data_IF_966678503780
#
_entry.id   IF_966678503780
#
_cell.length_a   1.000
_cell.length_b   1.000
_cell.length_c   1.000
_cell.angle_alpha   90.00
_cell.angle_beta   90.00
_cell.angle_gamma   90.00
#
_symmetry.space_group_name_H-M   'P 1'
#
loop_
_entity.id
_entity.type
_entity.pdbx_description
1 polymer ?
#
# COMPACT_ATOMS: atom_id res chain seq x y z
N UNK A 1 49.31 -12.32 47.24
CA UNK A 1 48.36 -13.00 46.88
C UNK A 1 47.24 -11.68 46.02
N UNK A 2 47.22 -11.67 44.81
CA UNK A 2 46.97 -10.24 44.03
C UNK A 2 45.77 -10.98 42.90
N UNK A 3 44.33 -10.43 43.56
CA UNK A 3 43.35 -11.38 43.33
C UNK A 3 43.19 -9.85 41.28
N UNK A 4 43.48 -10.96 40.51
CA UNK A 4 43.00 -10.14 38.99
C UNK A 4 41.45 -10.45 38.76
N UNK A 5 40.75 -8.91 39.29
CA UNK A 5 39.20 -9.11 39.35
C UNK A 5 39.42 -8.82 37.24
N UNK A 6 38.75 -9.83 36.81
CA UNK A 6 38.39 -9.85 35.40
C UNK A 6 37.32 -9.30 35.30
N UNK A 7 36.75 -7.77 34.76
CA UNK A 7 35.15 -7.29 34.21
C UNK A 7 35.07 -7.49 33.23
N UNK A 8 34.29 -8.67 32.61
CA UNK A 8 33.66 -8.92 31.53
C UNK A 8 32.73 -7.94 31.09
N UNK A 9 33.18 -6.71 30.03
CA UNK A 9 32.56 -5.74 29.66
C UNK A 9 31.38 -6.28 28.41
N UNK A 10 30.36 -7.16 28.70
CA UNK A 10 29.89 -7.71 27.66
C UNK A 10 29.08 -6.08 26.97
N UNK A 11 29.67 -6.08 26.24
CA UNK A 11 28.84 -4.92 25.10
C UNK A 11 28.21 -5.60 24.21
N UNK A 12 26.91 -5.09 24.90
CA UNK A 12 25.73 -5.00 24.08
C UNK A 12 25.41 -4.69 22.84
N UNK A 13 26.06 -4.96 21.68
CA UNK A 13 25.98 -4.27 20.50
C UNK A 13 24.24 -4.30 20.26
N UNK A 14 23.98 -3.11 20.51
CA UNK A 14 21.99 -3.13 20.25
C UNK A 14 21.48 -4.12 18.59
N UNK A 15 21.32 -4.96 19.10
CA UNK A 15 20.32 -5.21 17.44
C UNK A 15 19.65 -4.21 16.44
N UNK A 16 18.98 -3.52 17.36
CA UNK A 16 17.71 -2.46 16.51
C UNK A 16 18.29 -1.87 15.08
N UNK A 17 18.99 -1.76 15.49
CA UNK A 17 19.66 -0.87 13.81
C UNK A 17 19.46 -1.86 12.92
N UNK A 18 20.24 -2.95 13.13
CA UNK A 18 19.96 -4.08 11.93
C UNK A 18 18.70 -3.91 11.49
N UNK A 19 17.34 -4.34 12.51
CA UNK A 19 16.31 -4.77 12.07
C UNK A 19 15.26 -3.75 11.71
N UNK A 20 15.67 -2.47 12.05
CA UNK A 20 15.05 -1.00 11.52
C UNK A 20 15.26 -0.86 10.26
N UNK A 21 16.81 -1.15 9.56
CA UNK A 21 17.51 -1.09 8.46
C UNK A 21 16.80 -2.56 7.58
N UNK A 22 16.47 -3.25 8.18
CA UNK A 22 15.60 -4.57 7.61
C UNK A 22 14.29 -4.44 7.39
N UNK A 23 13.20 -3.43 7.84
CA UNK A 23 12.17 -3.38 7.86
C UNK A 23 11.91 -2.05 7.02
N UNK A 24 13.19 -1.10 6.91
CA UNK A 24 12.97 0.17 5.82
C UNK A 24 13.29 -0.35 4.36
N UNK A 25 14.34 -1.43 4.41
CA UNK A 25 14.31 -2.19 2.93
C UNK A 25 13.24 -3.31 2.71
N UNK A 26 12.87 -3.49 3.35
CA UNK A 26 11.44 -3.98 3.29
C UNK A 26 10.20 -3.29 2.69
N UNK A 27 10.15 -2.20 3.07
CA UNK A 27 8.99 -1.13 3.00
C UNK A 27 9.31 -0.64 1.76
N UNK A 28 10.29 -0.27 1.24
CA UNK A 28 11.21 0.40 0.20
C UNK A 28 10.80 -0.42 -1.05
N UNK A 29 11.05 -2.04 -0.61
CA UNK A 29 10.60 -3.00 -1.51
C UNK A 29 8.91 -3.30 -2.06
N UNK A 30 8.47 -2.85 -0.71
CA UNK A 30 6.79 -2.99 -0.92
C UNK A 30 6.30 -2.24 -1.92
N UNK A 31 7.07 -0.85 -1.51
CA UNK A 31 6.63 0.49 -2.76
C UNK A 31 6.58 0.27 -4.42
N UNK A 32 7.83 -0.46 -4.48
CA UNK A 32 8.21 -1.04 -5.93
C UNK A 32 7.76 -2.06 -6.19
N UNK A 33 7.49 -2.78 -5.60
CA UNK A 33 5.92 -3.90 -6.10
C UNK A 33 4.96 -3.14 -6.15
N UNK A 34 3.87 -2.47 -5.16
CA UNK A 34 2.90 -1.60 -5.04
C UNK A 34 2.79 -0.95 -6.30
N UNK A 35 4.39 0.17 -6.77
CA UNK A 35 4.20 1.11 -8.36
C UNK A 35 4.32 -0.52 -9.39
N UNK A 36 4.50 -1.47 -9.24
CA UNK A 36 4.57 -2.29 -10.48
C UNK A 36 3.23 -2.74 -10.37
N UNK A 37 2.61 -3.03 -9.73
CA UNK A 37 1.13 -3.73 -9.69
C UNK A 37 0.31 -2.61 -10.33
N UNK A 38 0.13 -1.93 -9.95
CA UNK A 38 -0.34 -0.09 -10.27
C UNK A 38 0.14 0.12 -11.79
N UNK A 39 0.81 0.56 -12.35
CA UNK A 39 1.41 1.03 -13.59
C UNK A 39 2.77 0.40 -14.09
N UNK A 40 2.79 -0.84 -13.58
CA UNK A 40 4.08 -1.41 -14.09
C UNK A 40 3.18 -2.41 -15.08
N UNK A 41 4.18 -2.93 -16.33
CA UNK A 41 3.75 -3.34 -17.81
C UNK A 41 2.47 -1.98 -18.14
N UNK A 42 2.43 -0.97 -17.54
CA UNK A 42 0.82 0.04 -18.50
C UNK A 42 -0.12 -0.58 -17.84
N UNK A 43 -0.17 -1.28 -16.69
CA UNK A 43 -1.77 -2.18 -15.98
C UNK A 43 -2.76 -1.32 -16.03
N UNK A 44 -2.60 0.17 -15.48
CA UNK A 44 -3.89 1.03 -15.26
C UNK A 44 -4.10 1.64 -16.76
N UNK A 45 -2.99 1.55 -17.60
CA UNK A 45 -3.41 2.08 -18.74
C UNK A 45 -4.12 1.22 -19.38
N UNK A 46 -3.91 -0.52 -19.84
CA UNK A 46 -4.52 -1.11 -20.18
C UNK A 46 -6.03 -1.05 -20.20
N UNK A 47 -6.22 -1.21 -18.45
CA UNK A 47 -7.80 -1.23 -18.14
C UNK A 47 -8.55 0.10 -18.36
N UNK A 48 -8.00 1.64 -18.45
CA UNK A 48 -8.37 2.52 -19.03
C UNK A 48 -8.80 2.63 -20.35
N UNK A 49 -7.90 1.49 -21.11
CA UNK A 49 -7.84 1.53 -22.81
C UNK A 49 -8.91 1.00 -23.35
N UNK A 50 -8.81 -0.32 -22.17
CA UNK A 50 -10.24 -1.59 -21.98
C UNK A 50 -11.54 -0.74 -21.76
N UNK A 51 -12.01 -0.04 -21.18
CA UNK A 51 -13.15 0.76 -20.69
C UNK A 51 -13.37 1.59 -22.30
N UNK A 52 -12.39 2.42 -22.52
CA UNK A 52 -12.76 3.20 -23.92
C UNK A 52 -13.03 2.50 -24.92
N UNK A 53 -12.48 0.84 -25.18
CA UNK A 53 -12.76 0.27 -26.34
C UNK A 53 -13.74 -0.92 -25.96
N UNK A 54 -14.95 -0.57 -24.70
CA UNK A 54 -16.29 -0.88 -24.67
C UNK A 54 -16.00 -2.58 -23.99
N UNK A 55 -14.13 -2.84 -23.86
CA UNK A 55 -14.34 -4.40 -23.05
C UNK A 55 -14.16 -4.27 -21.99
N UNK A 56 -15.12 -4.28 -21.06
CA UNK A 56 -15.34 -4.36 -19.75
C UNK A 56 -15.08 -5.61 -18.52
N UNK A 57 -15.05 -6.84 -19.71
CA UNK A 57 -14.59 -7.84 -19.30
C UNK A 57 -13.06 -7.66 -18.56
N UNK A 58 -12.04 -6.88 -19.39
CA UNK A 58 -10.80 -6.92 -19.23
C UNK A 58 -10.39 -6.15 -18.64
N UNK A 59 -11.23 -4.75 -18.41
CA UNK A 59 -10.81 -3.96 -17.45
C UNK A 59 -11.43 -4.57 -15.90
N UNK A 60 -12.47 -5.62 -15.79
CA UNK A 60 -12.25 -5.99 -14.38
C UNK A 60 -11.68 -7.05 -14.36
N UNK A 61 -11.09 -7.87 -15.18
CA UNK A 61 -10.09 -8.68 -15.20
C UNK A 61 -8.76 -7.99 -14.57
N UNK A 62 -8.18 -6.98 -14.91
CA UNK A 62 -6.76 -6.07 -14.72
C UNK A 62 -7.22 -5.79 -13.29
N UNK A 63 -8.64 -4.98 -12.94
CA UNK A 63 -8.91 -4.24 -11.64
C UNK A 63 -8.65 -5.19 -10.65
N UNK A 64 -9.09 -6.59 -10.71
CA UNK A 64 -9.34 -7.91 -10.07
C UNK A 64 -7.74 -8.28 -9.87
N UNK A 65 -6.98 -8.43 -10.83
CA UNK A 65 -5.70 -8.97 -10.45
C UNK A 65 -4.64 -8.07 -9.22
N UNK A 66 -4.93 -6.50 -9.49
CA UNK A 66 -4.28 -5.11 -8.84
C UNK A 66 -5.09 -5.56 -7.58
N UNK A 67 -6.44 -5.75 -7.38
CA UNK A 67 -6.93 -5.44 -5.93
C UNK A 67 -6.07 -6.65 -5.49
N UNK A 68 -6.00 -8.16 -5.91
CA UNK A 68 -5.60 -9.14 -5.09
C UNK A 68 -4.47 -8.98 -4.75
N UNK A 69 -3.03 -8.85 -5.63
CA UNK A 69 -2.04 -8.36 -5.90
C UNK A 69 -1.71 -7.68 -4.28
N UNK A 70 -2.82 -6.32 -4.86
CA UNK A 70 -2.40 -4.97 -3.25
C UNK A 70 -2.75 -5.88 -1.71
N UNK A 71 -4.00 -6.85 -1.90
CA UNK A 71 -4.22 -7.11 -0.43
C UNK A 71 -3.20 -7.92 0.21
N UNK A 72 -2.61 -8.74 -1.14
CA UNK A 72 -1.57 -9.63 -0.67
C UNK A 72 -0.49 -8.92 -0.18
N UNK A 73 -0.29 -7.54 -0.53
CA UNK A 73 1.16 -6.94 -0.08
C UNK A 73 0.69 -6.06 1.35
N UNK A 74 -0.62 -5.70 1.72
CA UNK A 74 -1.14 -5.21 2.83
C UNK A 74 -0.99 -6.36 3.88
N UNK A 75 -1.32 -7.42 3.55
CA UNK A 75 -0.92 -9.11 4.56
C UNK A 75 0.30 -9.51 4.76
N UNK A 76 1.66 -9.01 3.71
CA UNK A 76 2.52 -9.10 4.09
C UNK A 76 3.29 -8.42 4.99
N UNK A 77 2.92 -6.65 5.13
CA UNK A 77 3.20 -5.79 6.03
C UNK A 77 2.58 -5.81 7.25
N UNK A 78 1.60 -6.36 7.69
CA UNK A 78 0.55 -6.71 8.68
C UNK A 78 1.05 -7.77 9.49
N UNK A 79 2.03 -8.73 8.80
CA UNK A 79 2.66 -9.90 9.26
C UNK A 79 4.45 -9.31 9.64
N UNK A 80 4.79 -8.29 9.28
CA UNK A 80 5.70 -8.25 9.63
C UNK A 80 6.15 -7.30 11.16
N UNK A 81 7.54 -8.35 11.75
CA UNK A 81 7.57 -8.21 13.35
C UNK A 81 8.46 -7.10 13.28
N UNK A 82 7.79 -6.00 14.12
CA UNK A 82 8.10 -4.53 14.36
C UNK A 82 8.04 -4.35 16.31
N UNK A 83 8.18 -5.23 16.56
CA UNK A 83 7.83 -5.00 18.28
C UNK A 83 9.11 -4.43 19.17
N UNK A 84 10.08 -4.46 18.95
CA UNK A 84 11.43 -4.30 19.45
C UNK A 84 12.12 -2.85 18.35
N UNK A 85 11.38 -2.23 17.46
CA UNK A 85 11.90 -1.50 16.53
C UNK A 85 10.99 0.09 16.40
N UNK A 86 12.14 1.10 16.98
CA UNK A 86 11.35 2.39 17.22
C UNK A 86 10.14 2.77 16.41
N UNK A 87 9.09 3.83 16.20
CA UNK A 87 8.00 4.20 15.28
C UNK A 87 7.58 2.94 14.67
N UNK A 88 8.27 1.81 14.52
CA UNK A 88 8.23 0.97 13.65
C UNK A 88 6.19 0.32 13.57
N UNK A 89 5.47 0.37 14.53
CA UNK A 89 4.70 0.50 14.81
C UNK A 89 3.38 1.30 13.94
N UNK A 90 4.36 2.61 14.34
CA UNK A 90 3.08 3.72 13.46
C UNK A 90 3.35 3.66 12.42
N UNK A 91 4.62 3.44 11.80
CA UNK A 91 4.89 3.88 10.59
C UNK A 91 4.32 2.67 9.94
N UNK A 92 4.33 0.72 10.68
CA UNK A 92 3.32 -0.27 9.60
C UNK A 92 2.18 -0.15 9.79
N UNK A 93 1.55 0.76 10.83
CA UNK A 93 -0.03 1.08 10.35
C UNK A 93 -0.36 2.07 9.76
N UNK A 94 0.61 3.01 9.36
CA UNK A 94 0.00 4.24 8.25
C UNK A 94 0.70 3.89 6.86
N UNK A 95 2.07 2.73 6.66
CA UNK A 95 1.49 2.30 5.40
C UNK A 95 0.54 1.23 4.85
N UNK A 96 0.14 0.42 6.06
CA UNK A 96 -1.45 -0.17 5.94
C UNK A 96 -2.12 0.46 5.69
N UNK A 97 -2.74 1.63 6.34
CA UNK A 97 -3.82 2.21 5.36
C UNK A 97 -4.05 2.87 4.37
N UNK A 98 -2.33 3.90 3.66
CA UNK A 98 -2.25 4.29 3.08
C UNK A 98 -2.56 3.33 1.71
N UNK A 99 -1.80 1.87 1.78
CA UNK A 99 -2.24 1.17 0.53
C UNK A 99 -3.74 0.46 0.78
N UNK A 100 -4.24 0.67 1.92
CA UNK A 100 -5.58 0.30 1.59
C UNK A 100 -6.43 1.06 0.81
N UNK A 101 -6.11 2.48 1.24
CA UNK A 101 -6.61 3.54 0.13
C UNK A 101 -6.61 2.76 -1.52
N UNK A 102 -5.13 2.26 -1.40
CA UNK A 102 -5.01 2.22 -2.94
C UNK A 102 -5.90 1.09 -3.82
N UNK A 103 -6.17 0.09 -2.63
CA UNK A 103 -6.92 -1.20 -2.61
C UNK A 103 -8.68 -0.52 -3.21
N UNK A 104 -9.06 0.62 -2.03
CA UNK A 104 -10.56 1.17 -1.96
C UNK A 104 -10.23 1.38 -3.46
N UNK A 105 -9.43 2.29 -4.22
CA UNK A 105 -9.99 2.56 -5.53
C UNK A 105 -9.77 1.53 -6.36
N UNK A 106 -8.95 0.58 -6.70
CA UNK A 106 -9.14 -0.66 -7.31
C UNK A 106 -10.38 -1.17 -7.20
N UNK A 107 -11.28 -1.42 -5.77
CA UNK A 107 -12.47 -1.72 -5.47
C UNK A 107 -13.28 -0.99 -6.54
N UNK A 108 -13.29 0.30 -6.41
CA UNK A 108 -14.13 1.14 -7.39
C UNK A 108 -13.87 1.12 -8.93
N UNK A 109 -12.50 1.03 -9.16
CA UNK A 109 -12.46 0.31 -10.93
C UNK A 109 -13.12 -0.86 -11.23
N UNK A 110 -13.12 -1.77 -10.40
CA UNK A 110 -13.88 -3.22 -10.61
C UNK A 110 -15.27 -2.76 -10.56
N UNK A 111 -15.82 -1.89 -9.45
CA UNK A 111 -17.34 -1.67 -9.95
C UNK A 111 -17.77 -0.87 -11.11
N UNK A 112 -16.92 -0.48 -11.45
CA UNK A 112 -17.11 0.22 -12.41
C UNK A 112 -17.14 -0.66 -14.11
N UNK A 113 -16.55 -1.75 -13.86
CA UNK A 113 -16.13 -2.46 -14.97
C UNK A 113 -17.41 -3.02 -15.29
N UNK A 114 -18.04 -3.92 -13.51
CA UNK A 114 -19.23 -4.39 -13.80
C UNK A 114 -20.19 -4.08 -13.77
N UNK A 115 -20.57 -2.67 -13.95
CA UNK A 115 -21.58 -1.62 -14.31
C UNK A 115 -21.62 -1.21 -15.51
N UNK A 116 -20.62 -1.12 -16.14
CA UNK A 116 -20.61 -1.31 -17.86
C UNK A 116 -21.00 -2.58 -18.48
N UNK A 117 -20.55 -3.81 -17.91
CA UNK A 117 -21.43 -5.23 -17.98
C UNK A 117 -22.80 -5.21 -18.05
N UNK A 118 -23.09 -5.06 -16.73
CA UNK A 118 -24.86 -4.94 -16.46
C UNK A 118 -25.41 -3.96 -17.52
N UNK A 119 -24.60 -2.59 -17.62
CA UNK A 119 -25.48 -1.46 -18.63
C UNK A 119 -25.53 -2.09 -20.11
N UNK A 120 -24.40 -2.78 -20.40
CA UNK A 120 -24.85 -3.73 -21.87
C UNK A 120 -25.49 -4.67 -21.71
N UNK A 121 -25.82 -5.06 -20.48
CA UNK A 121 -26.98 -5.91 -20.62
C UNK A 121 -28.58 -5.49 -20.24
N UNK A 122 -28.63 -4.28 -19.36
CA UNK A 122 -30.07 -3.26 -19.43
C UNK A 122 -29.74 -2.32 -19.64
N UNK A 123 -30.03 -1.87 -20.85
CA UNK A 123 -30.46 -0.09 -20.76
C UNK A 123 -31.39 0.30 -20.04
N UNK A 124 -31.11 1.52 -19.70
CA UNK A 124 -32.10 2.42 -18.75
C UNK A 124 -32.30 2.11 -17.36
N UNK A 125 -31.28 2.61 -16.71
CA UNK A 125 -32.11 3.17 -14.91
C UNK A 125 -30.44 3.11 -14.13
N UNK A 126 -29.48 3.90 -14.03
CA UNK A 126 -29.63 5.15 -13.49
C UNK A 126 -28.85 6.18 -13.50
N UNK A 127 -29.31 7.45 -14.34
CA UNK A 127 -28.65 8.02 -14.40
C UNK A 127 -27.94 9.11 -13.19
N UNK A 128 -28.07 8.43 -11.84
CA UNK A 128 -27.77 8.70 -10.39
C UNK A 128 -26.78 7.87 -10.36
N UNK A 129 -26.26 7.00 -10.67
CA UNK A 129 -25.40 6.11 -9.90
C UNK A 129 -24.53 6.13 -10.97
N UNK A 130 -24.01 6.59 -12.20
CA UNK A 130 -22.75 7.03 -13.13
C UNK A 130 -22.21 8.55 -12.55
N UNK A 131 -22.94 9.29 -12.41
CA UNK A 131 -22.56 10.70 -11.60
C UNK A 131 -21.74 10.13 -9.96
N UNK A 132 -22.10 9.02 -9.42
CA UNK A 132 -21.26 9.30 -8.03
C UNK A 132 -19.95 8.16 -8.53
N UNK A 133 -19.68 7.78 -9.39
CA UNK A 133 -18.16 7.21 -9.64
C UNK A 133 -17.32 8.10 -9.65
N UNK A 134 -16.99 8.93 -10.38
CA UNK A 134 -16.52 10.62 -10.43
C UNK A 134 -16.03 11.30 -8.84
N UNK A 135 -17.12 11.33 -8.25
CA UNK A 135 -17.23 11.93 -6.73
C UNK A 135 -16.58 10.99 -5.95
N UNK A 136 -16.80 9.58 -6.04
CA UNK A 136 -16.01 8.77 -5.37
C UNK A 136 -14.72 8.31 -5.46
N UNK A 137 -14.54 8.26 -6.45
CA UNK A 137 -12.62 8.81 -6.92
C UNK A 137 -11.91 9.33 -6.53
N UNK A 138 -12.78 10.61 -6.87
CA UNK A 138 -12.11 12.01 -5.95
C UNK A 138 -12.21 12.11 -4.30
N UNK A 139 -13.00 11.59 -3.25
CA UNK A 139 -12.92 11.25 -2.42
C UNK A 139 -11.82 10.73 -1.67
N UNK A 140 -11.97 9.51 -2.53
CA UNK A 140 -10.89 8.02 -2.50
C UNK A 140 -9.10 8.83 -2.94
N UNK A 141 -9.12 9.69 -3.60
CA UNK A 141 -7.76 10.46 -3.61
C UNK A 141 -7.38 11.23 -2.68
N UNK A 142 -8.07 11.77 -2.27
CA UNK A 142 -8.50 12.20 -0.98
C UNK A 142 -8.16 12.28 -0.62
N UNK A 143 -8.26 10.49 0.35
CA UNK A 143 -8.44 9.97 1.08
C UNK A 143 -7.04 9.56 1.41
N UNK A 144 -6.28 9.05 0.11
CA UNK A 144 -5.29 8.36 -0.48
C UNK A 144 -3.87 9.59 0.17
N UNK A 145 -3.90 10.80 -0.61
CA UNK A 145 -3.39 11.82 -0.47
C UNK A 145 -2.74 11.83 1.02
N UNK A 146 -3.88 12.05 2.13
CA UNK A 146 -4.17 12.35 2.89
C UNK A 146 -3.10 11.20 4.01
N UNK A 147 -3.47 9.50 3.65
CA UNK A 147 -2.76 9.07 4.28
C UNK A 147 -1.07 8.64 3.67
N UNK A 148 -0.66 9.11 2.64
CA UNK A 148 0.51 9.01 2.26
C UNK A 148 1.36 10.62 3.04
N UNK A 149 0.71 11.19 3.31
CA UNK A 149 0.97 12.18 3.85
C UNK A 149 1.89 12.17 5.62
N UNK A 150 0.33 10.82 6.00
CA UNK A 150 0.47 10.20 7.34
C UNK A 150 1.76 9.47 7.39
N UNK A 151 1.77 8.75 6.21
CA UNK A 151 3.14 7.80 6.10
C UNK A 151 4.40 8.11 5.97
N UNK A 152 4.69 9.43 4.80
CA UNK A 152 5.73 9.76 4.76
C UNK A 152 6.41 10.75 6.26
N UNK A 153 5.45 11.25 7.35
CA UNK A 153 5.49 12.10 8.52
C UNK A 153 6.41 10.78 9.38
N UNK A 154 5.34 9.62 9.06
CA UNK A 154 5.98 8.29 10.19
C UNK A 154 6.93 7.57 9.72
N UNK A 155 7.58 7.86 8.72
CA UNK A 155 8.27 7.43 7.72
C UNK A 155 10.03 8.31 8.60
N UNK A 156 9.67 9.63 8.58
CA UNK A 156 10.46 10.57 8.70
C UNK A 156 10.87 10.44 10.11
N UNK A 157 9.57 10.25 11.48
CA UNK A 157 10.09 9.91 12.63
C UNK A 157 10.82 8.54 12.99
N UNK A 158 10.78 7.50 12.06
CA UNK A 158 11.07 6.14 11.85
C UNK A 158 12.10 6.11 11.77
N UNK A 159 12.93 7.09 10.46
CA UNK A 159 14.34 7.27 10.15
C UNK A 159 14.94 7.90 11.36
N UNK A 160 14.68 8.65 11.81
CA UNK A 160 14.98 9.64 12.86
C UNK A 160 15.34 9.13 14.21
N UNK A 161 14.54 8.07 14.67
CA UNK A 161 14.41 7.49 15.96
C UNK A 161 15.39 6.01 16.05
N UNK A 162 15.90 5.83 14.63
CA UNK A 162 16.60 4.60 14.18
C UNK A 162 17.73 5.04 13.66
N UNK A 163 18.29 6.29 14.00
CA UNK A 163 19.88 6.38 12.66
C UNK A 163 20.04 6.18 11.55
N UNK A 164 18.98 6.41 10.79
CA UNK A 164 18.66 5.79 9.35
C UNK A 164 18.65 6.85 8.39
N UNK A 165 19.36 8.02 8.52
CA UNK A 165 19.61 9.34 8.06
C UNK A 165 21.00 9.00 7.15
#
# INVERSE_FOLDING_TARGET
MKYITAIFFLVLVSCQPRQAKEFDVFLDSTERKVYRILVGDSADDMRLKALIENKPDLAFSIGKRQANELSGVIREIERADVNDIKEAKELKQASIQYYQGLLDLKNVDILEAELMKAGMAKARKTESDTLSFPRKRLEIHRIISQRDEAMHRARSRFEEANDLQ
#
